data_IF_704332185513
#
_entry.id   IF_704332185513
#
_cell.length_a   1.000
_cell.length_b   1.000
_cell.length_c   1.000
_cell.angle_alpha   90.00
_cell.angle_beta   90.00
_cell.angle_gamma   90.00
#
_symmetry.space_group_name_H-M   'P 1'
#
loop_
_entity.id
_entity.type
_entity.pdbx_description
1 polymer ?
#
# COMPACT_ATOMS: atom_id res chain seq x y z
N UNK A 1 15.23 16.71 -24.87
CA UNK A 1 14.67 15.79 -23.93
C UNK A 1 13.29 15.59 -24.14
N UNK A 2 12.92 14.05 -24.44
CA UNK A 2 11.51 13.82 -24.82
C UNK A 2 10.83 13.98 -23.69
N UNK A 3 9.78 14.84 -23.46
CA UNK A 3 8.53 15.28 -22.45
C UNK A 3 8.45 13.27 -21.65
N UNK A 4 8.61 13.39 -20.89
CA UNK A 4 7.69 11.77 -20.09
C UNK A 4 6.79 12.02 -20.33
N UNK A 5 6.16 11.64 -20.96
CA UNK A 5 4.54 10.97 -21.21
C UNK A 5 3.24 10.58 -20.54
N UNK A 6 4.10 9.73 -19.53
CA UNK A 6 3.34 9.08 -18.06
C UNK A 6 3.83 10.08 -16.73
N UNK A 7 2.51 10.00 -16.44
CA UNK A 7 2.89 11.26 -14.98
C UNK A 7 1.70 10.26 -14.01
N UNK A 8 2.54 10.70 -12.56
CA UNK A 8 1.92 10.70 -11.27
C UNK A 8 0.39 9.95 -11.20
N UNK A 9 -1.05 11.47 -11.33
CA UNK A 9 -1.72 11.17 -12.01
C UNK A 9 -2.47 9.78 -13.04
N UNK A 10 -1.58 10.01 -14.21
CA UNK A 10 -2.31 9.24 -15.21
C UNK A 10 -1.49 7.58 -14.46
N UNK A 11 -0.84 7.33 -13.98
CA UNK A 11 -0.73 5.94 -13.11
C UNK A 11 -1.55 5.54 -12.18
N UNK A 12 -1.92 6.56 -11.38
CA UNK A 12 -2.75 6.54 -9.91
C UNK A 12 -4.15 6.37 -10.80
N UNK A 13 -4.93 6.68 -11.44
CA UNK A 13 -6.11 6.71 -12.34
C UNK A 13 -6.02 5.29 -13.05
N UNK A 14 -5.25 5.56 -13.54
CA UNK A 14 -5.37 3.68 -14.38
C UNK A 14 -4.81 2.54 -13.60
N UNK A 15 -4.36 3.14 -12.17
CA UNK A 15 -4.29 1.88 -11.01
C UNK A 15 -5.76 1.47 -10.59
N UNK A 16 -6.28 2.65 -10.15
CA UNK A 16 -7.80 2.83 -9.86
C UNK A 16 -9.30 2.35 -10.83
N UNK A 17 -8.62 2.40 -12.24
CA UNK A 17 -9.60 2.12 -12.92
C UNK A 17 -9.37 0.25 -13.33
N UNK A 18 -8.37 -0.14 -13.55
CA UNK A 18 -8.08 -0.96 -13.92
C UNK A 18 -8.36 -2.23 -13.09
N UNK A 19 -9.15 -3.42 -13.42
CA UNK A 19 -9.50 -4.69 -12.48
C UNK A 19 -8.46 -5.64 -13.04
N UNK A 20 -7.76 -5.39 -14.17
CA UNK A 20 -7.39 -7.46 -14.89
C UNK A 20 -5.70 -7.06 -14.83
N UNK A 21 -5.14 -6.13 -15.98
CA UNK A 21 -3.70 -6.73 -16.06
C UNK A 21 -3.22 -4.77 -15.87
N UNK A 22 -2.50 -4.86 -14.78
CA UNK A 22 -1.55 -4.17 -14.37
C UNK A 22 -0.32 -3.83 -15.00
N UNK A 23 0.07 -3.50 -16.39
CA UNK A 23 0.91 -3.94 -17.28
C UNK A 23 1.12 -2.43 -17.83
N UNK A 24 2.47 -1.72 -18.79
CA UNK A 24 2.19 -0.35 -19.25
C UNK A 24 2.06 -1.00 -20.47
N UNK A 25 2.10 -2.34 -21.12
CA UNK A 25 1.25 -2.37 -22.13
C UNK A 25 0.05 -2.01 -21.89
N UNK A 26 -1.09 -2.51 -21.16
CA UNK A 26 -2.24 -2.34 -20.69
C UNK A 26 -2.59 -0.22 -20.74
N UNK A 27 -1.84 0.09 -19.58
CA UNK A 27 -2.41 1.54 -19.68
C UNK A 27 -1.45 2.52 -21.45
N UNK A 28 -0.68 1.71 -21.90
CA UNK A 28 -0.60 2.40 -23.51
C UNK A 28 -1.32 2.08 -24.41
N UNK A 29 -2.43 1.15 -24.09
CA UNK A 29 -4.10 0.94 -24.79
C UNK A 29 -4.98 2.22 -24.33
N UNK A 30 -5.74 1.99 -23.12
CA UNK A 30 -6.16 2.74 -21.98
C UNK A 30 -6.33 4.11 -21.65
N UNK A 31 -4.81 4.83 -22.39
CA UNK A 31 -4.83 6.10 -21.82
C UNK A 31 -5.63 7.42 -22.61
N UNK A 32 -6.01 8.29 -22.49
CA UNK A 32 -7.14 8.95 -22.94
C UNK A 32 -6.21 10.14 -23.79
N UNK A 33 -5.07 9.87 -24.23
CA UNK A 33 -4.23 10.49 -25.36
C UNK A 33 -3.68 9.06 -26.15
N UNK A 34 -3.82 9.29 -27.72
CA UNK A 34 -2.66 8.63 -28.76
C UNK A 34 -1.20 8.85 -28.69
N UNK A 35 -0.51 7.84 -28.20
CA UNK A 35 0.80 7.92 -28.17
C UNK A 35 2.19 7.74 -27.24
N UNK A 36 1.32 7.09 -25.71
CA UNK A 36 1.95 6.66 -25.02
C UNK A 36 2.60 5.34 -25.27
N UNK A 37 4.21 5.48 -25.25
CA UNK A 37 4.91 4.09 -25.41
C UNK A 37 4.99 3.33 -23.95
N UNK A 38 4.56 1.93 -23.76
CA UNK A 38 5.57 1.35 -22.56
C UNK A 38 6.64 1.53 -22.53
N UNK A 39 7.43 2.08 -23.14
CA UNK A 39 8.73 2.59 -22.71
C UNK A 39 8.64 3.41 -21.62
N UNK A 40 7.80 4.29 -22.44
CA UNK A 40 7.91 5.64 -21.48
C UNK A 40 7.29 5.73 -20.54
N UNK A 41 6.91 4.61 -20.13
CA UNK A 41 6.01 4.17 -18.36
C UNK A 41 6.88 3.39 -17.93
N UNK A 42 7.50 2.52 -18.60
CA UNK A 42 8.79 1.72 -17.84
C UNK A 42 9.52 2.58 -17.22
N UNK A 43 10.17 4.30 -17.93
CA UNK A 43 10.83 5.29 -17.71
C UNK A 43 10.06 5.97 -16.46
N UNK A 44 9.28 6.19 -16.41
CA UNK A 44 8.22 6.88 -15.45
C UNK A 44 9.24 5.69 -14.54
N UNK A 45 8.35 4.84 -14.22
CA UNK A 45 8.80 3.81 -13.16
C UNK A 45 9.88 3.63 -12.71
N UNK A 46 10.85 3.70 -13.25
CA UNK A 46 12.32 3.69 -12.79
C UNK A 46 12.79 5.08 -12.80
N UNK A 47 12.54 6.26 -13.32
CA UNK A 47 13.13 7.21 -13.14
C UNK A 47 12.50 8.37 -11.97
N UNK A 48 11.09 7.84 -11.34
CA UNK A 48 10.25 8.51 -10.70
C UNK A 48 11.19 8.14 -8.76
N UNK A 49 11.50 8.97 -8.47
CA UNK A 49 11.78 8.98 -6.78
C UNK A 49 10.41 9.28 -5.95
N UNK A 50 9.83 8.42 -5.37
CA UNK A 50 8.40 8.82 -4.24
C UNK A 50 9.34 8.19 -2.98
N UNK A 51 8.86 8.89 -1.82
CA UNK A 51 9.37 8.56 -0.37
C UNK A 51 7.52 8.27 0.26
N UNK A 52 8.31 7.28 1.12
CA UNK A 52 7.25 7.34 1.78
C UNK A 52 6.29 8.14 2.98
N UNK A 53 7.65 9.16 3.30
CA UNK A 53 7.23 10.79 4.18
C UNK A 53 6.14 12.07 3.05
N UNK A 54 6.09 11.31 1.93
CA UNK A 54 4.87 11.97 0.39
C UNK A 54 4.04 11.60 1.26
N UNK A 55 3.89 10.31 1.48
CA UNK A 55 2.37 9.83 1.65
C UNK A 55 1.80 10.39 2.87
N UNK A 56 2.65 10.57 4.13
CA UNK A 56 2.06 11.53 5.02
C UNK A 56 1.36 12.77 4.66
N UNK A 57 2.33 13.76 3.66
CA UNK A 57 1.55 14.69 3.63
C UNK A 57 0.49 14.77 2.69
N UNK A 58 -0.09 13.76 2.21
CA UNK A 58 -1.27 13.27 1.40
C UNK A 58 -2.33 12.84 2.30
N UNK A 59 -2.16 11.84 3.64
CA UNK A 59 -2.79 11.76 4.27
C UNK A 59 -2.92 12.41 5.29
N UNK A 60 -1.99 13.28 6.06
CA UNK A 60 -2.23 13.74 7.41
C UNK A 60 -3.76 14.84 7.65
N UNK A 61 -4.35 15.10 6.37
CA UNK A 61 -5.66 16.11 6.64
C UNK A 61 -6.77 15.24 7.01
N UNK A 62 -6.35 13.65 6.27
CA UNK A 62 -7.51 12.45 6.62
C UNK A 62 -7.28 12.27 7.96
N UNK A 63 -6.54 12.55 9.19
CA UNK A 63 -6.21 11.58 10.07
C UNK A 63 -6.17 12.66 11.39
N UNK A 64 -7.83 12.02 12.25
CA UNK A 64 -7.93 12.55 13.62
C UNK A 64 -6.70 11.96 14.25
N UNK A 65 -6.34 13.06 15.34
CA UNK A 65 -5.16 12.86 15.98
C UNK A 65 -5.63 12.92 17.57
N UNK A 66 -7.45 13.04 17.99
CA UNK A 66 -7.91 13.27 18.95
C UNK A 66 -8.31 11.68 19.11
N UNK A 67 -9.13 10.88 18.37
CA UNK A 67 -9.52 9.63 18.18
C UNK A 67 -8.66 8.56 17.28
N UNK A 68 -9.21 7.43 16.93
CA UNK A 68 -8.77 6.03 16.65
C UNK A 68 -7.35 5.78 17.26
N UNK A 69 -7.13 4.80 16.32
CA UNK A 69 -5.77 4.09 16.75
C UNK A 69 -4.90 3.50 15.48
N UNK A 70 -3.53 3.75 15.95
CA UNK A 70 -2.81 2.92 14.60
C UNK A 70 -2.38 1.80 15.13
N UNK A 71 -2.37 0.44 14.08
CA UNK A 71 -1.72 -0.78 13.86
C UNK A 71 -0.44 -0.39 13.35
N UNK A 72 -0.02 -1.10 13.72
CA UNK A 72 1.20 -1.53 12.75
C UNK A 72 1.38 -3.59 12.28
N UNK A 73 1.33 -3.46 11.46
CA UNK A 73 0.97 -5.48 10.87
C UNK A 73 2.53 -5.09 9.38
N UNK A 74 2.83 -6.37 8.97
CA UNK A 74 3.67 -6.62 7.91
C UNK A 74 2.65 -7.26 6.79
N UNK A 75 2.74 -7.19 5.59
CA UNK A 75 2.12 -8.12 4.66
C UNK A 75 3.07 -8.27 3.32
N UNK A 76 3.46 -9.61 2.95
CA UNK A 76 4.37 -9.77 1.91
C UNK A 76 3.47 -9.85 0.51
N UNK A 77 4.19 -9.05 -0.02
CA UNK A 77 3.87 -8.96 -1.69
C UNK A 77 4.83 -10.36 -2.71
N UNK A 78 3.31 -10.86 -3.13
CA UNK A 78 4.00 -12.00 -3.90
C UNK A 78 4.77 -11.59 -5.32
N UNK A 79 6.10 -12.27 -4.87
CA UNK A 79 6.94 -12.24 -6.36
C UNK A 79 7.41 -13.66 -6.85
N UNK A 80 6.34 -14.82 -6.18
CA UNK A 80 6.97 -16.57 -6.10
C UNK A 80 7.95 -16.64 -7.45
N UNK A 81 7.38 -15.62 -8.60
CA UNK A 81 7.92 -16.19 -10.47
C UNK A 81 9.01 -15.47 -9.96
N UNK A 82 9.21 -14.31 -9.67
CA UNK A 82 10.51 -13.19 -10.41
C UNK A 82 11.28 -13.49 -9.04
N UNK A 83 12.36 -14.11 -9.78
CA UNK A 83 13.34 -14.78 -9.05
C UNK A 83 14.93 -13.26 -9.39
N UNK A 84 14.90 -12.65 -10.17
CA UNK A 84 15.76 -11.40 -10.42
C UNK A 84 15.21 -10.32 -9.85
N UNK A 85 14.54 -10.40 -9.00
CA UNK A 85 13.50 -8.59 -8.47
C UNK A 85 14.67 -8.61 -7.01
N UNK A 86 14.87 -7.03 -7.65
CA UNK A 86 16.05 -6.92 -6.71
C UNK A 86 15.35 -6.15 -5.35
N UNK A 87 14.12 -6.34 -5.12
CA UNK A 87 14.01 -6.10 -3.48
C UNK A 87 12.93 -7.21 -3.01
N UNK A 88 12.99 -8.46 -4.01
CA UNK A 88 11.98 -9.49 -3.68
C UNK A 88 13.69 -10.40 -2.76
N UNK A 89 12.59 -11.17 -1.55
CA UNK A 89 13.76 -12.18 -0.71
C UNK A 89 12.91 -13.34 -0.61
N UNK A 90 13.16 -14.16 0.07
CA UNK A 90 12.58 -15.57 0.30
C UNK A 90 12.43 -15.12 2.23
N UNK A 91 11.14 -14.72 2.60
CA UNK A 91 10.32 -14.68 3.49
C UNK A 91 9.37 -15.92 3.84
N UNK A 92 9.06 -16.00 4.87
CA UNK A 92 7.98 -16.82 5.60
C UNK A 92 6.21 -16.01 5.38
N UNK A 93 5.78 -17.01 4.60
CA UNK A 93 4.52 -16.46 4.33
C UNK A 93 3.47 -17.11 5.15
N UNK A 94 3.09 -16.29 6.54
CA UNK A 94 2.20 -17.02 7.20
C UNK A 94 0.48 -17.39 6.69
N UNK A 95 0.01 -16.67 5.36
CA UNK A 95 -0.67 -17.16 4.85
C UNK A 95 -0.42 -18.78 4.04
N UNK A 96 0.45 -18.97 3.41
CA UNK A 96 0.64 -19.83 2.75
C UNK A 96 1.52 -20.93 3.35
N UNK A 97 1.76 -20.92 4.85
CA UNK A 97 2.21 -21.73 5.28
C UNK A 97 3.97 -21.95 5.16
N UNK A 98 4.62 -21.22 3.98
CA UNK A 98 5.64 -21.28 3.67
C UNK A 98 6.48 -20.27 3.11
N UNK A 99 7.87 -20.65 2.74
CA UNK A 99 9.09 -19.94 2.73
C UNK A 99 8.80 -19.60 0.87
N UNK A 100 8.28 -18.27 0.63
CA UNK A 100 8.04 -17.34 -0.83
C UNK A 100 8.91 -16.21 -1.05
N UNK A 101 9.23 -16.23 -2.44
CA UNK A 101 9.95 -15.03 -2.82
C UNK A 101 8.91 -13.70 -2.77
N UNK A 102 9.21 -12.65 -1.83
CA UNK A 102 7.99 -11.49 -2.11
C UNK A 102 9.18 -10.81 -1.55
N UNK A 103 8.43 -9.17 -1.32
CA UNK A 103 8.39 -8.00 -1.22
C UNK A 103 7.76 -7.65 0.23
N UNK A 104 8.28 -7.63 1.61
CA UNK A 104 7.49 -7.37 2.53
C UNK A 104 7.66 -6.22 3.36
N UNK A 105 6.22 -5.57 3.31
CA UNK A 105 5.59 -4.67 3.58
C UNK A 105 5.64 -4.15 4.84
N UNK A 106 6.16 -3.50 5.58
CA UNK A 106 5.88 -3.07 7.03
C UNK A 106 4.87 -2.25 7.19
N UNK A 107 3.37 -2.08 7.21
CA UNK A 107 2.18 -0.95 7.04
C UNK A 107 2.05 -0.34 8.59
N UNK A 108 1.92 1.23 8.71
CA UNK A 108 1.12 1.82 9.71
C UNK A 108 -0.02 2.41 9.48
N UNK A 109 -0.79 1.79 9.98
CA UNK A 109 -2.54 2.33 9.50
C UNK A 109 -3.03 2.98 10.57
N UNK A 110 -3.51 4.08 10.81
CA UNK A 110 -4.41 4.72 11.17
C UNK A 110 -5.93 4.95 10.77
N UNK A 111 -6.89 3.90 11.96
CA UNK A 111 -8.15 3.88 11.41
C UNK A 111 -9.17 4.55 12.86
N UNK A 112 -10.40 4.22 12.64
CA UNK A 112 -11.66 4.95 13.39
C UNK A 112 -12.61 3.35 12.86
N UNK A 113 -11.83 2.16 13.20
CA UNK A 113 -13.31 1.38 12.61
C UNK A 113 -13.17 0.75 11.41
N UNK A 114 -13.78 1.59 10.90
CA UNK A 114 -14.28 1.31 9.33
C UNK A 114 -13.33 1.89 8.43
N UNK A 115 -12.55 3.14 8.87
CA UNK A 115 -11.78 3.97 7.87
C UNK A 115 -10.26 3.41 7.70
N UNK A 116 -9.53 3.41 6.59
CA UNK A 116 -8.34 2.52 6.54
C UNK A 116 -7.59 3.56 5.94
N UNK A 117 -6.94 4.81 6.84
CA UNK A 117 -5.81 5.59 6.08
C UNK A 117 -4.09 5.04 6.48
N UNK A 118 -3.65 4.56 5.38
CA UNK A 118 -2.32 4.31 5.43
C UNK A 118 -1.51 5.53 5.81
N UNK A 119 -0.64 5.47 7.28
CA UNK A 119 0.13 7.00 7.40
C UNK A 119 1.32 6.70 6.78
N UNK A 120 2.03 5.46 7.34
CA UNK A 120 3.08 4.84 6.31
C UNK A 120 3.61 3.93 5.76
N UNK A 121 4.49 2.90 5.42
CA UNK A 121 5.30 1.87 4.99
C UNK A 121 6.74 1.90 5.20
N UNK A 122 7.08 0.68 5.04
CA UNK A 122 8.58 0.05 4.97
C UNK A 122 8.69 -1.06 4.01
N UNK A 123 9.60 -1.12 3.33
CA UNK A 123 10.39 -2.49 2.71
C UNK A 123 11.01 -3.06 3.66
N UNK A 124 11.00 -3.87 4.38
CA UNK A 124 11.94 -4.70 4.88
C UNK A 124 12.61 -5.43 4.33
N UNK A 125 13.61 -5.25 4.50
CA UNK A 125 15.11 -5.72 4.25
C UNK A 125 16.29 -6.25 5.25
N UNK A 126 15.84 -7.42 5.89
CA UNK A 126 17.00 -7.90 6.59
C UNK A 126 18.50 -7.87 6.80
N UNK A 127 18.47 -8.03 5.23
CA UNK A 127 20.18 -8.38 4.76
C UNK A 127 20.89 -6.83 4.71
N UNK A 128 19.87 -5.76 4.36
CA UNK A 128 20.59 -4.19 4.12
C UNK A 128 20.23 -3.42 5.27
N UNK A 129 19.80 -3.88 6.53
CA UNK A 129 19.44 -3.10 7.65
C UNK A 129 20.14 -3.57 9.06
N UNK A 130 20.04 -4.92 9.25
CA UNK A 130 20.07 -5.74 9.70
C UNK A 130 19.09 -5.74 11.07
N UNK A 131 18.17 -5.06 11.27
CA UNK A 131 17.07 -4.96 11.60
C UNK A 131 16.06 -6.37 11.55
N UNK A 132 15.29 -6.59 12.87
CA UNK A 132 13.86 -7.48 12.54
C UNK A 132 12.94 -6.55 11.71
N UNK A 133 11.33 -7.27 11.93
CA UNK A 133 10.41 -6.67 11.94
C UNK A 133 9.63 -5.73 12.82
N UNK A 134 10.08 -6.63 14.06
CA UNK A 134 10.02 -6.00 15.08
C UNK A 134 10.93 -4.78 15.52
N UNK A 135 12.38 -4.34 14.80
CA UNK A 135 12.87 -3.29 14.92
C UNK A 135 12.68 -2.15 13.90
N UNK A 136 12.08 -2.45 13.02
CA UNK A 136 11.17 -1.55 12.37
C UNK A 136 9.65 -1.12 12.85
N UNK A 137 9.26 -2.13 13.58
CA UNK A 137 8.10 -1.73 14.70
C UNK A 137 8.50 -0.48 15.70
N UNK A 138 9.62 -0.77 16.36
CA UNK A 138 9.87 -0.07 17.60
C UNK A 138 10.67 1.54 16.95
N UNK A 139 10.96 1.46 16.03
CA UNK A 139 11.72 2.55 15.21
C UNK A 139 10.65 3.55 14.93
N UNK A 140 9.28 3.25 14.56
CA UNK A 140 8.16 3.77 14.69
C UNK A 140 7.09 3.92 15.75
N UNK A 141 7.78 3.44 16.57
CA UNK A 141 6.52 3.41 18.02
C UNK A 141 7.43 3.09 19.68
N UNK A 142 8.06 3.98 20.17
CA UNK A 142 8.84 3.93 21.10
C UNK A 142 8.30 3.71 22.22
N UNK A 143 8.25 2.16 22.70
CA UNK A 143 8.73 1.68 23.78
C UNK A 143 8.79 -0.15 23.85
N UNK A 144 8.93 -0.86 25.12
CA UNK A 144 9.90 -1.98 24.84
C UNK A 144 9.37 -3.49 25.02
N UNK A 145 10.03 -4.49 24.17
CA UNK A 145 10.12 -5.18 24.75
C UNK A 145 9.26 -6.89 23.92
N UNK A 146 9.87 -7.34 22.48
CA UNK A 146 9.89 -9.05 22.61
C UNK A 146 8.58 -9.38 22.02
N UNK A 147 8.11 -9.73 20.66
CA UNK A 147 6.94 -10.67 20.39
C UNK A 147 5.81 -9.86 20.45
N UNK A 148 5.48 -8.24 20.08
CA UNK A 148 4.37 -7.80 20.32
C UNK A 148 3.47 -6.83 19.51
N UNK A 149 2.38 -7.06 19.20
CA UNK A 149 1.66 -6.51 18.39
C UNK A 149 1.69 -4.89 18.80
N UNK A 150 2.03 -3.84 17.95
CA UNK A 150 2.22 -2.64 18.39
C UNK A 150 0.89 -1.84 18.12
N UNK A 151 0.08 -1.38 19.07
CA UNK A 151 -1.02 -0.09 18.83
C UNK A 151 -0.33 0.96 19.39
N UNK A 152 -0.43 1.93 18.58
CA UNK A 152 -0.11 3.14 19.35
C UNK A 152 -1.51 3.93 19.64
N UNK A 153 -1.69 4.19 21.01
CA UNK A 153 -2.67 5.37 21.35
C UNK A 153 -2.75 6.39 22.01
N UNK A 154 -3.26 7.92 21.94
CA UNK A 154 -2.79 8.83 22.66
C UNK A 154 -3.33 8.65 24.01
N UNK A 155 -4.21 7.62 24.03
CA UNK A 155 -4.80 7.41 25.50
C UNK A 155 -4.45 6.36 26.46
N UNK A 156 -3.66 7.27 27.57
CA UNK A 156 -2.77 6.56 28.43
C UNK A 156 -3.29 5.91 29.45
N UNK A 157 -4.87 5.98 29.19
CA UNK A 157 -5.87 5.02 30.59
C UNK A 157 -5.66 4.01 30.23
N UNK A 158 -5.15 3.30 29.21
CA UNK A 158 -4.93 2.21 28.11
C UNK A 158 -4.34 0.70 28.79
N UNK A 159 -4.42 0.52 30.16
CA UNK A 159 -3.88 0.07 31.38
C UNK A 159 -3.99 -1.61 31.58
N UNK A 160 -5.32 -1.83 30.83
CA UNK A 160 -6.23 -2.90 31.12
C UNK A 160 -5.97 -4.15 30.09
N UNK A 161 -5.27 -5.60 30.55
CA UNK A 161 -5.48 -6.35 29.85
C UNK A 161 -6.61 -6.84 28.92
N UNK A 162 -7.81 -6.63 29.05
CA UNK A 162 -9.29 -6.94 27.93
C UNK A 162 -9.34 -5.91 27.38
N UNK A 163 -8.66 -4.56 27.36
CA UNK A 163 -8.50 -3.38 26.19
C UNK A 163 -7.29 -4.31 25.53
N UNK A 164 -6.62 -4.93 25.51
CA UNK A 164 -5.35 -5.78 24.79
C UNK A 164 -5.96 -6.79 24.09
N UNK A 165 -6.91 -6.92 24.66
CA UNK A 165 -7.48 -8.26 23.94
C UNK A 165 -8.58 -7.83 23.03
N UNK A 166 -9.15 -6.75 23.31
CA UNK A 166 -10.47 -5.90 22.08
C UNK A 166 -9.31 -5.41 21.03
N UNK A 167 -8.09 -4.76 21.51
CA UNK A 167 -7.01 -4.30 20.52
C UNK A 167 -6.59 -5.58 19.32
N UNK A 168 -6.68 -7.03 19.80
CA UNK A 168 -6.92 -8.21 19.11
C UNK A 168 -7.82 -8.23 17.80
N UNK A 169 -8.86 -7.58 17.90
CA UNK A 169 -10.21 -8.09 17.62
C UNK A 169 -9.70 -6.64 16.05
N UNK A 170 -9.06 -5.52 16.83
CA UNK A 170 -8.78 -4.44 15.64
C UNK A 170 -7.73 -4.59 14.97
N UNK A 171 -7.07 -6.17 15.19
CA UNK A 171 -5.71 -6.41 14.19
C UNK A 171 -6.37 -7.16 12.73
N UNK A 172 -7.45 -7.46 13.07
CA UNK A 172 -8.35 -7.49 11.80
C UNK A 172 -8.21 -6.12 10.71
N UNK A 173 -8.50 -5.27 11.01
CA UNK A 173 -8.95 -3.82 10.17
C UNK A 173 -7.52 -3.44 9.00
N UNK A 174 -6.39 -3.65 10.23
CA UNK A 174 -4.90 -3.94 9.15
C UNK A 174 -4.85 -4.91 8.21
N UNK A 175 -5.50 -6.53 8.55
CA UNK A 175 -5.61 -7.39 7.36
C UNK A 175 -6.83 -7.05 6.40
N UNK A 176 -7.84 -6.56 7.07
CA UNK A 176 -8.66 -5.70 5.94
C UNK A 176 -8.56 -5.05 4.79
N UNK A 177 -7.38 -3.61 5.72
CA UNK A 177 -6.38 -2.54 4.43
C UNK A 177 -5.73 -3.92 3.76
N UNK A 178 -5.03 -4.75 4.00
CA UNK A 178 -3.67 -5.38 3.39
C UNK A 178 -4.64 -6.26 2.00
N UNK A 179 -5.97 -7.22 2.55
CA UNK A 179 -6.63 -7.58 1.24
C UNK A 179 -7.03 -6.60 0.53
N UNK A 180 -7.89 -5.30 0.92
CA UNK A 180 -8.03 -4.38 0.06
C UNK A 180 -6.81 -3.81 -0.80
N UNK A 181 -6.23 -3.37 -0.49
CA UNK A 181 -4.86 -2.64 -1.62
C UNK A 181 -4.64 -3.86 -2.09
N UNK A 182 -4.32 -5.27 -2.01
CA UNK A 182 -4.36 -6.03 -2.78
C UNK A 182 -5.28 -6.27 -4.33
N UNK A 183 -6.39 -6.47 -3.56
CA UNK A 183 -7.38 -6.10 -4.58
C UNK A 183 -7.80 -4.99 -5.67
N UNK A 184 -7.53 -3.88 -4.82
CA UNK A 184 -7.81 -2.76 -5.44
C UNK A 184 -6.70 -1.98 -6.41
N UNK A 185 -5.70 -2.14 -5.95
CA UNK A 185 -4.68 -1.63 -6.77
C UNK A 185 -4.03 -2.51 -7.86
N UNK A 186 -3.83 -3.72 -7.30
CA UNK A 186 -2.75 -4.81 -8.12
C UNK A 186 -1.54 -3.91 -7.72
N UNK A 187 -1.21 -3.58 -6.44
CA UNK A 187 -0.02 -3.43 -5.74
C UNK A 187 1.27 -4.63 -5.64
N UNK A 188 0.90 -6.28 -5.96
CA UNK A 188 1.70 -7.38 -6.26
C UNK A 188 1.81 -7.44 -7.71
N UNK A 189 1.40 -6.41 -8.60
CA UNK A 189 1.90 -6.95 -10.38
C UNK A 189 2.48 -6.16 -10.87
N UNK A 190 3.13 -5.63 -10.15
CA UNK A 190 4.52 -4.85 -11.01
C UNK A 190 5.46 -6.04 -11.25
N UNK A 191 5.59 -6.40 -12.64
CA UNK A 191 6.14 -6.73 -13.14
C UNK A 191 7.96 -6.60 -13.28
N UNK A 192 8.32 -5.68 -13.37
CA UNK A 192 9.26 -4.94 -13.17
C UNK A 192 10.91 -5.73 -12.08
N UNK A 193 11.74 -6.24 -12.84
CA UNK A 193 12.66 -6.94 -11.47
C UNK A 193 13.66 -5.52 -10.87
N UNK A 194 13.63 -4.24 -11.01
CA UNK A 194 14.17 -3.22 -10.76
C UNK A 194 13.65 -2.73 -9.55
N UNK A 195 14.57 -2.28 -8.67
CA UNK A 195 13.61 -1.74 -7.65
C UNK A 195 13.06 -0.71 -7.37
N UNK A 196 13.91 0.34 -8.14
CA UNK A 196 13.22 1.84 -8.24
C UNK A 196 12.06 1.94 -8.96
N UNK A 197 11.34 0.86 -9.85
CA UNK A 197 10.24 0.46 -10.21
C UNK A 197 9.56 -0.09 -9.40
N UNK A 198 9.38 -1.33 -8.54
CA UNK A 198 8.67 -1.30 -7.61
C UNK A 198 8.60 -0.91 -6.22
N UNK A 199 9.44 0.21 -5.96
CA UNK A 199 9.59 1.40 -4.89
C UNK A 199 7.98 2.19 -5.71
N UNK A 200 8.28 2.76 -6.92
CA UNK A 200 7.29 3.39 -7.30
C UNK A 200 5.97 2.81 -7.55
N UNK A 201 5.75 1.66 -8.17
CA UNK A 201 4.53 1.40 -7.87
C UNK A 201 4.00 1.06 -7.00
N UNK A 202 4.50 0.67 -5.62
CA UNK A 202 4.20 0.05 -4.33
C UNK A 202 3.49 1.66 -3.74
N UNK A 203 4.48 2.98 -4.01
CA UNK A 203 3.66 4.10 -3.87
C UNK A 203 2.87 4.56 -4.27
N UNK A 204 2.43 4.67 -5.44
CA UNK A 204 1.39 5.15 -6.37
C UNK A 204 0.23 4.04 -5.79
N UNK A 205 0.13 2.68 -5.84
CA UNK A 205 -0.52 1.74 -4.99
C UNK A 205 -0.96 2.61 -3.73
N UNK A 206 -0.47 2.55 -3.26
CA UNK A 206 -0.93 3.78 -1.68
C UNK A 206 -2.39 5.06 -1.94
N UNK A 207 -1.00 5.68 -2.90
CA UNK A 207 -2.00 6.57 -3.34
C UNK A 207 -3.06 6.20 -4.10
N UNK A 208 -3.57 5.52 -5.20
CA UNK A 208 -4.97 5.03 -5.60
C UNK A 208 -5.70 4.65 -4.62
N UNK A 209 -5.09 3.86 -3.80
CA UNK A 209 -6.16 3.35 -2.32
C UNK A 209 -6.51 4.42 -1.35
N UNK A 210 -5.38 5.25 -0.86
CA UNK A 210 -6.23 6.35 -0.75
C UNK A 210 -7.19 7.54 -1.20
N UNK A 211 -7.12 7.30 -2.32
CA UNK A 211 -7.83 8.15 -3.26
C UNK A 211 -9.60 6.93 -3.22
N UNK A 212 -9.50 5.94 -3.25
CA UNK A 212 -10.82 5.14 -3.56
C UNK A 212 -10.82 5.16 -1.89
N UNK A 213 -10.27 5.47 -0.94
CA UNK A 213 -11.09 5.23 0.65
C UNK A 213 -11.39 6.51 0.29
N UNK A 214 -11.05 7.87 0.65
CA UNK A 214 -11.87 8.85 0.95
C UNK A 214 -12.77 8.86 0.02
N UNK A 215 -12.61 8.58 -1.27
CA UNK A 215 -13.85 8.35 -1.74
C UNK A 215 -15.17 7.36 -1.45
N UNK A 216 -14.85 6.32 -0.70
CA UNK A 216 -15.86 5.75 0.22
C UNK A 216 -16.10 5.82 1.57
N UNK A 217 -15.71 7.18 2.22
CA UNK A 217 -16.11 7.90 3.43
C UNK A 217 -16.50 8.51 3.06
N UNK A 218 -16.70 9.54 1.95
CA UNK A 218 -17.52 10.66 1.23
C UNK A 218 -18.77 10.09 0.73
N UNK A 219 -19.00 8.88 0.61
CA UNK A 219 -19.84 8.52 -0.40
C UNK A 219 -20.66 7.28 0.78
N UNK A 220 -20.08 7.17 2.15
CA UNK A 220 -20.61 6.19 3.22
C UNK A 220 -20.93 4.85 2.97
N UNK A 221 -20.32 4.46 1.78
CA UNK A 221 -19.91 2.92 1.39
C UNK A 221 -19.46 2.25 2.45
N UNK A 222 -20.21 0.99 2.49
CA UNK A 222 -19.71 -0.03 3.36
C UNK A 222 -19.03 -0.66 2.59
N UNK A 223 -17.92 -1.52 3.55
CA UNK A 223 -16.41 -2.60 2.33
C UNK A 223 -16.54 -2.26 1.50
N UNK A 224 -14.72 -2.65 0.92
CA UNK A 224 -13.90 -2.27 0.37
C UNK A 224 -14.15 -2.99 -1.48
N UNK A 225 -14.83 -2.56 -1.74
CA UNK A 225 -14.99 -2.59 -3.67
C UNK A 225 -14.35 -1.73 -4.83
N UNK A 226 -13.74 -2.07 -5.39
CA UNK A 226 -13.82 -0.81 -6.87
C UNK A 226 -14.88 -0.70 -7.46
N UNK A 227 -16.07 -1.73 -7.58
CA UNK A 227 -17.32 -1.86 -8.19
C UNK A 227 -18.21 -0.59 -7.67
N UNK A 228 -18.19 -0.29 -6.31
CA UNK A 228 -18.96 0.90 -6.09
C UNK A 228 -18.73 1.87 -6.06
N UNK A 229 -17.30 1.94 -6.22
CA UNK A 229 -16.30 3.41 -5.83
C UNK A 229 -16.30 3.81 -7.20
N UNK A 230 -16.41 2.92 -8.59
CA UNK A 230 -16.52 4.61 -10.07
C UNK A 230 -17.85 4.69 -10.45
N UNK A 231 -17.63 5.86 -10.84
CA UNK A 231 -18.80 6.53 -11.25
C UNK A 231 -18.95 5.79 -12.85
N UNK A 232 -20.27 5.71 -13.50
CA UNK A 232 -20.23 5.31 -14.87
C UNK A 232 -19.19 6.55 -15.97
N UNK A 233 -18.73 7.60 -15.21
CA UNK A 233 -18.01 8.69 -15.66
C UNK A 233 -16.56 8.60 -15.75
N UNK A 234 -16.14 7.89 -14.88
CA UNK A 234 -14.62 7.14 -15.52
C UNK A 234 -14.28 6.15 -16.14
N UNK A 235 -15.39 5.08 -16.27
CA UNK A 235 -15.56 4.28 -16.91
C UNK A 235 -15.40 4.65 -18.84
N UNK A 236 -15.98 5.86 -18.71
CA UNK A 236 -15.89 6.78 -20.47
C UNK A 236 -15.01 7.67 -20.30
N UNK A 237 -13.98 7.60 -19.85
CA UNK A 237 -13.05 8.76 -19.50
C UNK A 237 -11.52 7.65 -20.14
N UNK A 238 -11.82 6.51 -19.90
CA UNK A 238 -10.81 5.07 -19.98
C UNK A 238 -11.21 4.78 -21.14
N UNK A 239 -12.23 4.43 -21.85
CA UNK A 239 -12.80 3.72 -23.38
C UNK A 239 -12.31 4.66 -24.27
#
# INVERSE_FOLDING_TARGET
MQKQKCSLPLYTNFLIANQNRYSGVELSKVAPFEDISHDSISRFLASSNFTPSQLWNQVKPLVDKTTGYVICDDTLLDKRYSKANELAKKQYSGKEHKVMNGISLVNLLWTKGDEFIPIDYRIYQRENDDKTKNDHFHDKIVHTNGDITYVASNDLTLTDYDTFTEHFHQRWKIEEFHRGIKQTTGIEKCYSTLAASQLTHIFVSFLAFIKLETRRIKEQISGMSKKPLLPDFLLLTIC
#
